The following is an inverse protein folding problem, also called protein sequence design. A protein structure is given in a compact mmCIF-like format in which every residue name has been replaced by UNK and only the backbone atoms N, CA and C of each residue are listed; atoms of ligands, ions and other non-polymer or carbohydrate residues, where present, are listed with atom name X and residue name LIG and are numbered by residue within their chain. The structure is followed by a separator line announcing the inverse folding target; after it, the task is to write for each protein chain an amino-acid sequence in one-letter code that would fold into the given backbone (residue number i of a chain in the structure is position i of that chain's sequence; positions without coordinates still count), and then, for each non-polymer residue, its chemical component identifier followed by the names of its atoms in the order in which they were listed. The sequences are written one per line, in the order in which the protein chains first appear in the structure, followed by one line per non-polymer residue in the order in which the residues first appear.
data_IF_323897847785
#
_entry.id   IF_323897847785
#
_cell.length_a   1.000
_cell.length_b   1.000
_cell.length_c   1.000
_cell.angle_alpha   90.00
_cell.angle_beta   90.00
_cell.angle_gamma   90.00
#
_symmetry.space_group_name_H-M   'P 1'
#
loop_
_entity.id
_entity.type
_entity.pdbx_description
1 polymer ?
#
# COMPACT_ATOMS: atom_id res chain seq x y z
N UNK A 1 9.37 -11.41 8.06
CA UNK A 1 10.87 -10.84 8.72
C UNK A 1 12.16 -10.40 7.97
N UNK A 2 12.46 -11.67 7.25
CA UNK A 2 13.70 -11.09 6.00
C UNK A 2 13.79 -9.70 5.25
N UNK A 3 12.49 -9.83 4.71
CA UNK A 3 12.35 -8.45 4.39
C UNK A 3 12.10 -7.15 5.42
N UNK A 4 11.98 -6.62 6.60
CA UNK A 4 11.76 -6.22 7.64
C UNK A 4 13.47 -6.20 8.07
N UNK A 5 14.14 -7.13 7.91
CA UNK A 5 15.84 -7.11 8.54
C UNK A 5 16.62 -6.32 7.10
N UNK A 6 16.16 -6.96 5.89
CA UNK A 6 16.50 -6.20 4.93
C UNK A 6 16.12 -4.60 4.99
N UNK A 7 15.10 -3.91 5.28
CA UNK A 7 14.60 -2.73 4.83
C UNK A 7 15.34 -1.72 6.18
N UNK A 8 15.94 -2.65 7.39
CA UNK A 8 16.32 -2.26 8.89
C UNK A 8 17.69 -1.81 7.92
N UNK A 9 18.83 -3.04 7.44
CA UNK A 9 19.91 -3.04 7.15
C UNK A 9 20.01 -1.46 6.10
N UNK A 10 19.22 -1.25 5.03
CA UNK A 10 19.04 -0.61 4.32
C UNK A 10 19.29 0.91 4.93
N UNK A 11 18.29 0.92 5.78
CA UNK A 11 18.09 2.54 6.62
C UNK A 11 19.44 2.66 7.22
N UNK A 12 19.88 1.62 7.67
CA UNK A 12 20.71 2.05 8.44
C UNK A 12 22.19 1.96 8.22
N UNK A 13 22.23 1.65 6.66
CA UNK A 13 23.51 1.67 6.21
C UNK A 13 23.80 3.28 5.88
N UNK A 14 25.35 3.59 6.21
CA UNK A 14 25.57 4.78 6.29
C UNK A 14 25.75 5.44 4.38
N UNK A 15 26.19 4.49 3.96
CA UNK A 15 26.69 4.95 2.82
C UNK A 15 25.05 5.32 1.57
N UNK A 16 24.19 5.02 2.23
CA UNK A 16 22.43 5.72 1.72
C UNK A 16 22.17 6.67 2.53
N UNK A 17 22.95 6.87 3.12
CA UNK A 17 22.56 8.13 4.40
C UNK A 17 21.66 9.26 3.31
N UNK A 18 21.94 9.60 2.03
CA UNK A 18 21.39 10.55 1.51
C UNK A 18 20.21 10.34 0.68
N UNK A 19 20.10 9.31 0.86
CA UNK A 19 19.16 8.74 -0.68
C UNK A 19 18.05 8.29 -0.13
N UNK A 20 16.89 8.85 -0.14
CA UNK A 20 15.63 9.10 -0.03
C UNK A 20 14.66 8.43 -0.93
N UNK A 21 15.32 6.98 -1.65
CA UNK A 21 14.65 6.16 -2.51
C UNK A 21 13.87 4.89 -1.99
N UNK A 22 14.45 4.80 -0.66
CA UNK A 22 14.04 3.39 0.41
C UNK A 22 12.71 3.65 0.18
N UNK A 23 11.76 2.16 -0.38
CA UNK A 23 10.45 2.32 -0.39
C UNK A 23 10.36 0.55 0.41
N UNK A 24 8.82 0.49 1.09
CA UNK A 24 8.42 -0.60 1.73
C UNK A 24 6.78 -0.73 0.74
N UNK A 25 6.60 -2.24 0.89
CA UNK A 25 4.98 -2.60 0.45
C UNK A 25 4.72 -3.14 1.90
N UNK A 26 3.01 -3.14 2.43
CA UNK A 26 2.69 -3.24 3.04
C UNK A 26 0.57 -3.75 2.95
N UNK A 27 0.40 -4.89 2.81
CA UNK A 27 -1.00 -5.38 2.93
C UNK A 27 -1.43 -5.43 3.74
N UNK A 28 -2.45 -4.56 3.88
CA UNK A 28 -4.07 -4.68 4.87
C UNK A 28 -4.74 -5.51 5.04
N UNK A 29 -4.63 -7.04 4.16
CA UNK A 29 -5.07 -8.10 4.58
C UNK A 29 -4.40 -8.85 5.43
N UNK A 30 -2.62 -8.85 5.65
CA UNK A 30 -2.27 -9.17 6.78
C UNK A 30 -3.01 -8.76 8.22
N UNK A 31 -2.99 -9.62 9.27
CA UNK A 31 -3.42 -9.08 10.39
C UNK A 31 -1.97 -8.46 11.35
N UNK A 32 -0.94 -8.54 10.79
CA UNK A 32 0.75 -7.92 11.34
C UNK A 32 0.43 -6.76 10.48
N UNK A 33 -0.44 -6.44 9.59
CA UNK A 33 0.16 -5.05 8.93
C UNK A 33 0.00 -4.29 9.86
N UNK A 34 -0.44 -3.58 10.72
CA UNK A 34 -0.40 -2.78 11.82
C UNK A 34 0.76 -2.09 12.85
N UNK A 35 0.95 -3.64 13.04
CA UNK A 35 2.37 -3.43 13.96
C UNK A 35 3.72 -3.53 12.56
N UNK A 36 3.77 -3.79 11.10
CA UNK A 36 4.76 -3.77 10.53
C UNK A 36 4.84 -2.33 10.30
N UNK A 37 3.66 -1.47 10.15
CA UNK A 37 3.65 0.42 10.25
C UNK A 37 4.40 0.89 11.42
N UNK A 38 4.04 0.18 12.77
CA UNK A 38 4.20 0.55 13.65
C UNK A 38 6.05 0.29 13.94
N UNK A 39 6.85 -0.70 13.72
CA UNK A 39 8.14 -0.85 13.02
C UNK A 39 8.67 0.19 11.91
N UNK A 40 8.01 -0.13 11.15
CA UNK A 40 8.58 0.86 9.78
C UNK A 40 8.96 2.57 10.23
N UNK A 41 7.73 3.08 11.30
CA UNK A 41 7.53 4.31 11.55
C UNK A 41 8.78 5.00 12.44
N UNK A 42 9.10 3.65 13.07
CA UNK A 42 9.87 3.78 14.28
C UNK A 42 11.38 3.85 13.82
N UNK A 43 11.76 2.53 12.78
CA UNK A 43 12.80 2.70 12.18
C UNK A 43 13.14 3.65 11.51
N UNK A 44 11.87 4.54 10.69
CA UNK A 44 12.20 6.12 9.67
C UNK A 44 12.30 7.09 10.84
N UNK A 45 12.01 7.14 12.12
CA UNK A 45 12.60 7.87 13.41
C UNK A 45 13.66 8.09 13.29
N UNK A 46 14.16 6.62 14.09
CA UNK A 46 15.53 6.50 14.76
C UNK A 46 16.56 6.18 13.77
N UNK A 47 16.31 6.33 12.51
CA UNK A 47 17.16 6.57 11.52
C UNK A 47 17.61 7.95 10.68
N UNK A 48 16.56 8.81 11.27
CA UNK A 48 16.63 9.78 10.43
C UNK A 48 16.08 10.15 8.87
N UNK A 49 15.49 9.15 8.44
CA UNK A 49 14.96 8.64 7.10
C UNK A 49 13.27 9.50 6.66
N UNK A 50 13.07 9.35 5.34
CA UNK A 50 11.97 9.28 5.11
C UNK A 50 11.33 8.13 4.25
N UNK A 51 10.75 7.18 4.33
CA UNK A 51 10.85 5.51 4.02
C UNK A 51 9.61 6.31 3.04
N UNK A 52 9.76 5.19 1.89
CA UNK A 52 8.31 5.61 1.26
C UNK A 52 7.17 3.84 1.40
N UNK A 53 6.44 4.35 2.04
CA UNK A 53 5.11 3.21 2.42
C UNK A 53 3.64 3.25 1.67
N UNK A 54 4.10 2.05 0.30
CA UNK A 54 2.79 1.66 -0.08
C UNK A 54 2.10 0.68 0.74
N UNK A 55 0.76 1.24 0.65
CA UNK A 55 -0.53 0.72 0.91
C UNK A 55 -1.16 -0.32 0.23
N UNK A 56 -1.38 -0.98 0.04
CA UNK A 56 -1.87 -2.27 -0.86
C UNK A 56 -3.40 -2.92 0.13
N UNK A 57 -4.05 -3.70 -0.84
CA UNK A 57 -5.36 -4.51 0.25
C UNK A 57 -4.85 -5.90 0.14
N UNK A 58 -4.07 -6.33 -0.68
CA UNK A 58 -3.26 -7.62 -0.66
C UNK A 58 -3.98 -8.95 -1.57
N UNK A 59 -3.49 -8.97 -2.67
CA UNK A 59 -3.32 -9.87 -4.10
C UNK A 59 -3.18 -11.17 -3.94
N UNK A 60 -2.67 -11.73 -2.89
CA UNK A 60 -2.55 -13.48 -2.75
C UNK A 60 -3.70 -14.18 -1.92
N UNK A 61 -4.54 -13.13 -1.17
CA UNK A 61 -5.70 -14.14 -0.22
C UNK A 61 -5.55 -15.23 -0.20
N UNK A 62 -5.80 -15.92 -2.00
CA UNK A 62 -6.25 -17.40 -1.61
C UNK A 62 -4.81 -18.50 -1.63
N UNK A 63 -4.32 -18.11 -1.50
CA UNK A 63 -2.18 -18.57 -1.34
C UNK A 63 -2.01 -18.39 -0.38
N UNK A 64 -2.05 -17.68 0.61
CA UNK A 64 -2.31 -17.23 2.15
C UNK A 64 -3.12 -18.43 3.18
N UNK A 65 -4.45 -18.17 2.47
CA UNK A 65 -5.49 -18.88 3.11
C UNK A 65 -5.02 -21.04 2.60
N UNK A 66 -4.59 -21.02 1.39
CA UNK A 66 -3.89 -22.84 1.26
C UNK A 66 -2.92 -22.45 1.86
N UNK A 67 -1.99 -21.82 1.82
CA UNK A 67 -0.63 -22.03 2.36
C UNK A 67 -1.05 -22.42 4.26
N UNK A 68 -1.27 -21.53 4.98
CA UNK A 68 -1.91 -21.41 6.55
C UNK A 68 -2.42 -22.94 6.64
N UNK A 69 -3.49 -23.20 5.79
CA UNK A 69 -4.56 -24.92 5.36
C UNK A 69 -3.55 -25.88 5.78
N UNK A 70 -2.42 -25.61 4.43
CA UNK A 70 -1.61 -27.05 4.75
C UNK A 70 -0.73 -26.67 5.48
N UNK A 71 0.12 -25.54 6.00
CA UNK A 71 0.89 -25.81 7.10
C UNK A 71 0.01 -26.16 8.48
N UNK A 72 -1.00 -26.22 8.84
CA UNK A 72 -2.02 -26.75 9.94
C UNK A 72 -1.88 -25.47 10.82
N UNK A 73 -1.75 -24.59 10.65
CA UNK A 73 -1.97 -23.26 11.03
C UNK A 73 -3.64 -23.26 11.89
N UNK A 74 -3.11 -22.73 13.64
CA UNK A 74 -4.66 -23.18 14.06
C UNK A 74 -5.17 -21.26 13.67
N UNK A 75 -5.00 -20.33 13.09
CA UNK A 75 -5.32 -19.17 12.64
C UNK A 75 -4.64 -18.52 11.35
N UNK A 76 -5.48 -17.93 10.33
CA UNK A 76 -4.60 -17.38 8.81
C UNK A 76 -4.03 -16.06 9.52
N UNK A 77 -3.51 -16.05 8.91
CA UNK A 77 -2.26 -15.00 8.91
C UNK A 77 -2.99 -14.09 8.40
N UNK A 78 -4.18 -14.13 7.56
CA UNK A 78 -4.56 -12.57 6.62
C UNK A 78 -6.33 -13.00 7.65
N UNK A 79 -6.94 -11.55 7.19
CA UNK A 79 -8.73 -11.94 7.27
C UNK A 79 -9.24 -12.14 6.12
N UNK A 80 -10.37 -13.33 6.87
CA UNK A 80 -11.04 -13.98 6.26
C UNK A 80 -12.25 -13.68 5.84
N UNK A 81 -12.75 -11.91 5.94
CA UNK A 81 -13.38 -11.45 5.45
C UNK A 81 -12.98 -10.06 4.84
N UNK A 82 -13.30 -10.10 3.66
CA UNK A 82 -13.24 -8.26 3.40
C UNK A 82 -13.25 -7.04 3.91
N UNK A 83 -14.64 -7.34 4.63
CA UNK A 83 -15.11 -6.06 5.30
C UNK A 83 -13.99 -5.90 6.80
N UNK A 84 -13.26 -7.15 6.99
CA UNK A 84 -12.31 -6.87 7.56
C UNK A 84 -10.71 -6.22 7.44
N UNK A 85 -10.65 -6.83 5.93
CA UNK A 85 -9.74 -5.84 4.96
C UNK A 85 -10.21 -4.66 4.83
N UNK A 86 -10.99 -4.38 4.59
CA UNK A 86 -11.25 -2.46 4.38
C UNK A 86 -11.51 -1.42 5.35
N UNK A 87 -11.73 -1.99 6.38
CA UNK A 87 -11.43 -1.60 8.07
C UNK A 87 -9.88 -1.50 8.51
N UNK A 88 -9.09 -2.72 8.38
CA UNK A 88 -7.73 -2.49 8.36
C UNK A 88 -6.77 -1.73 7.83
N UNK A 89 -7.17 -1.43 5.86
CA UNK A 89 -6.91 -0.85 5.45
C UNK A 89 -7.30 0.43 6.05
N UNK A 90 -8.17 1.22 6.05
CA UNK A 90 -8.54 2.69 6.38
C UNK A 90 -7.90 3.20 7.76
N UNK A 91 -7.56 1.99 8.92
CA UNK A 91 -6.81 1.82 10.22
C UNK A 91 -5.25 2.15 9.73
N UNK A 92 -4.83 1.69 8.56
CA UNK A 92 -3.63 1.90 8.31
C UNK A 92 -3.00 3.22 7.33
N UNK A 93 -3.96 3.54 6.75
CA UNK A 93 -4.43 4.97 5.83
C UNK A 93 -4.03 5.44 7.39
N UNK A 94 -4.91 5.74 7.73
CA UNK A 94 -4.67 6.78 9.17
C UNK A 94 -3.59 6.92 9.91
N UNK A 95 -2.95 5.56 10.07
CA UNK A 95 -1.49 5.75 10.88
C UNK A 95 -0.44 6.25 10.14
N UNK A 96 -0.18 6.03 8.57
CA UNK A 96 0.45 6.73 7.28
C UNK A 96 0.21 7.87 7.23
N UNK A 97 -0.58 8.50 7.37
CA UNK A 97 -1.10 9.89 6.82
C UNK A 97 -1.02 10.50 8.62
N UNK A 98 -0.52 9.77 9.58
CA UNK A 98 -0.26 10.19 10.92
C UNK A 98 1.21 10.47 11.05
N UNK A 99 2.02 9.88 10.50
CA UNK A 99 3.58 9.62 10.39
C UNK A 99 3.77 10.24 9.04
N UNK A 100 3.41 11.55 8.32
CA UNK A 100 3.96 11.87 7.29
C UNK A 100 4.89 12.81 7.35
N UNK A 101 5.36 13.32 8.59
CA UNK A 101 7.28 13.37 9.12
C UNK A 101 8.20 12.39 9.01
N UNK A 102 7.79 11.40 8.82
CA UNK A 102 8.81 9.96 8.38
C UNK A 102 8.66 9.49 7.13
N UNK A 103 7.33 9.58 7.01
CA UNK A 103 6.46 8.85 6.16
C UNK A 103 6.16 9.10 4.41
N UNK A 104 6.28 8.57 3.48
CA UNK A 104 5.58 9.34 1.72
C UNK A 104 4.85 8.31 1.79
N UNK A 105 3.18 8.31 2.13
CA UNK A 105 2.54 7.78 2.01
C UNK A 105 1.88 7.51 0.69
N UNK A 106 1.67 6.08 0.22
CA UNK A 106 1.61 5.82 -1.46
C UNK A 106 0.39 4.66 -1.15
N UNK A 107 -0.98 4.99 -1.64
CA UNK A 107 -2.21 4.89 -1.32
C UNK A 107 -2.76 3.96 -2.90
N UNK A 108 -2.72 2.89 -2.60
CA UNK A 108 -3.06 1.96 -4.29
C UNK A 108 -4.28 1.75 -4.17
N UNK A 109 -5.17 2.03 -4.82
CA UNK A 109 -6.57 1.55 -4.47
C UNK A 109 -7.51 1.99 -6.20
N UNK A 110 -8.46 1.42 -5.95
CA UNK A 110 -9.31 0.92 -7.51
C UNK A 110 -10.44 1.49 -7.17
N UNK A 111 -10.82 1.76 -5.29
CA UNK A 111 -12.08 1.64 -4.99
C UNK A 111 -12.17 2.95 -4.84
N UNK A 112 -13.46 3.74 -5.37
CA UNK A 112 -13.69 5.12 -4.70
C UNK A 112 -13.84 5.70 -3.39
N UNK A 113 -15.00 4.92 -2.66
CA UNK A 113 -15.35 4.78 -0.90
C UNK A 113 -13.71 5.14 -0.41
N UNK A 114 -12.86 4.19 -0.88
CA UNK A 114 -11.46 4.00 -0.34
C UNK A 114 -10.57 5.06 -0.31
N UNK A 115 -10.45 6.06 -1.84
CA UNK A 115 -10.22 7.32 -2.00
C UNK A 115 -10.44 8.60 -1.49
N UNK A 116 -12.31 8.40 -1.62
CA UNK A 116 -12.49 9.43 -0.52
C UNK A 116 -11.98 9.98 0.43
N UNK A 117 -12.50 8.34 1.40
CA UNK A 117 -11.92 8.49 2.81
C UNK A 117 -10.65 8.67 3.02
N UNK A 118 -9.48 8.51 2.45
CA UNK A 118 -8.42 8.68 2.65
C UNK A 118 -8.10 10.20 2.29
N UNK A 119 -8.58 10.93 1.51
CA UNK A 119 -8.79 12.26 1.03
C UNK A 119 -9.28 13.15 2.10
N UNK A 120 -10.80 12.59 3.10
CA UNK A 120 -10.83 12.66 4.10
C UNK A 120 -10.35 12.81 5.12
N UNK A 121 -9.36 11.81 5.48
CA UNK A 121 -8.71 11.74 6.64
C UNK A 121 -7.44 12.42 6.39
N UNK A 122 -6.98 12.93 5.16
CA UNK A 122 -5.24 13.54 4.99
C UNK A 122 -6.31 14.79 5.05
N UNK A 123 -7.29 15.68 5.45
CA UNK A 123 -7.58 16.92 5.42
C UNK A 123 -7.51 17.93 4.39
N UNK A 124 -7.65 19.29 4.72
CA UNK A 124 -7.73 20.42 3.25
C UNK A 124 -5.87 20.64 3.29
N UNK A 125 -5.18 20.51 4.43
CA UNK A 125 -4.17 21.12 4.08
C UNK A 125 -3.13 20.29 3.40
N UNK A 126 -3.27 20.23 2.32
CA UNK A 126 -2.17 19.12 1.28
C UNK A 126 -1.38 19.82 0.57
N UNK A 127 -0.03 19.69 0.64
CA UNK A 127 1.26 19.89 0.20
C UNK A 127 2.06 18.91 -0.54
N UNK A 128 2.09 19.25 -1.98
CA UNK A 128 3.11 18.69 -2.72
C UNK A 128 4.09 17.47 -2.01
N UNK A 129 4.20 16.14 -2.11
CA UNK A 129 5.31 15.65 -1.16
C UNK A 129 4.89 15.15 -0.41
N UNK A 130 3.19 14.98 0.12
CA UNK A 130 2.50 14.70 1.25
C UNK A 130 2.55 13.28 1.38
N UNK A 131 1.60 12.62 0.15
CA UNK A 131 1.56 11.70 0.12
C UNK A 131 0.92 11.38 -1.49
N UNK A 132 0.94 10.31 -1.95
CA UNK A 132 0.26 10.14 -3.30
C UNK A 132 -0.74 8.28 -3.74
N UNK A 133 -1.62 9.12 -4.29
CA UNK A 133 -2.54 7.57 -4.94
C UNK A 133 -1.84 6.97 -6.10
N UNK A 134 -1.67 5.49 -6.30
CA UNK A 134 -1.62 4.72 -6.95
C UNK A 134 -2.44 4.11 -7.91
N UNK A 135 -2.54 3.92 -9.47
CA UNK A 135 -3.66 3.03 -9.91
C UNK A 135 -2.26 2.10 -10.97
N UNK A 136 -3.18 1.13 -11.17
CA UNK A 136 -2.49 -0.08 -12.07
C UNK A 136 -2.82 0.52 -13.51
N UNK A 137 -1.59 0.61 -14.26
CA UNK A 137 -1.78 0.98 -15.88
C UNK A 137 -3.44 0.05 -16.51
N UNK A 138 -3.98 1.03 -17.15
CA UNK A 138 -5.13 0.77 -17.63
C UNK A 138 -6.35 -0.07 -17.33
N UNK A 139 -5.80 0.63 -15.89
CA UNK A 139 -7.64 0.11 -14.75
C UNK A 139 -7.72 1.68 -13.72
N UNK A 140 -8.96 1.94 -13.66
CA UNK A 140 -9.83 2.94 -12.85
C UNK A 140 -9.54 4.78 -13.42
N UNK A 141 -9.46 4.60 -15.02
CA UNK A 141 -8.81 5.86 -15.32
C UNK A 141 -10.08 7.00 -15.20
N UNK A 142 -10.95 6.71 -15.34
CA UNK A 142 -12.62 7.51 -14.80
C UNK A 142 -12.16 7.66 -13.40
N UNK A 143 -11.82 6.94 -12.70
CA UNK A 143 -11.76 7.71 -11.04
C UNK A 143 -10.55 8.36 -10.80
N UNK A 144 -9.58 8.28 -11.57
CA UNK A 144 -8.35 8.77 -11.40
C UNK A 144 -8.60 10.03 -11.67
N UNK A 145 -9.13 10.23 -13.22
CA UNK A 145 -9.34 11.71 -13.92
C UNK A 145 -9.83 12.67 -13.04
N UNK A 146 -10.99 11.97 -11.67
CA UNK A 146 -11.40 12.93 -10.94
C UNK A 146 -10.25 13.46 -9.95
N UNK A 147 -9.28 12.19 -9.51
CA UNK A 147 -8.66 13.07 -8.53
C UNK A 147 -6.72 13.63 -9.10
N UNK A 148 -6.90 13.76 -10.24
CA UNK A 148 -5.55 14.47 -10.61
C UNK A 148 -5.64 16.01 -11.03
N UNK A 149 -7.26 16.28 -11.72
CA UNK A 149 -7.52 17.52 -12.03
C UNK A 149 -6.98 18.73 -11.59
N UNK A 150 -6.55 19.53 -11.70
CA UNK A 150 -6.69 20.85 -10.84
C UNK A 150 -8.12 21.33 -10.37
N UNK A 151 -8.95 21.37 -10.87
CA UNK A 151 -10.01 21.66 -11.10
C UNK A 151 -10.94 20.40 -10.60
N UNK A 152 -10.42 19.32 -9.88
CA UNK A 152 -11.01 18.39 -9.45
C UNK A 152 -10.37 18.04 -7.82
N UNK A 153 -10.15 16.85 -7.26
CA UNK A 153 -9.48 16.74 -5.87
C UNK A 153 -7.65 17.77 -6.04
N UNK A 154 -7.22 17.62 -7.12
CA UNK A 154 -5.74 17.97 -7.46
C UNK A 154 -4.83 17.29 -6.39
N UNK A 155 -4.78 16.03 -6.52
CA UNK A 155 -3.83 15.15 -5.77
C UNK A 155 -3.12 13.86 -6.94
N UNK A 156 -1.98 14.16 -6.74
CA UNK A 156 -0.93 13.30 -7.34
C UNK A 156 -1.18 11.71 -7.54
N UNK A 157 -1.03 11.48 -8.63
CA UNK A 157 -1.60 9.86 -9.00
C UNK A 157 -0.42 9.27 -9.63
N UNK A 158 0.48 8.46 -9.20
CA UNK A 158 1.39 7.65 -9.95
C UNK A 158 0.60 5.92 -10.55
N UNK A 159 0.80 6.27 -11.89
CA UNK A 159 0.51 5.20 -12.58
C UNK A 159 1.67 3.99 -12.61
N UNK A 160 1.37 2.79 -12.18
CA UNK A 160 2.87 1.75 -12.32
C UNK A 160 2.08 0.47 -13.13
N UNK A 161 2.94 -0.07 -13.77
CA UNK A 161 2.20 -1.10 -15.12
C UNK A 161 3.85 -2.32 -14.87
N UNK A 162 3.19 -3.74 -15.10
CA UNK A 162 4.44 -4.41 -15.20
C UNK A 162 4.84 -4.56 -16.50
N UNK A 163 6.35 -5.07 -16.22
CA UNK A 163 6.94 -4.59 -17.92
C UNK A 163 7.45 -6.43 -18.06
N UNK A 164 6.85 -6.88 -19.23
CA UNK A 164 7.18 -8.64 -19.11
C UNK A 164 6.30 -8.81 -20.87
N UNK A 165 6.94 -10.13 -20.82
CA UNK A 165 6.18 -10.80 -22.03
C UNK A 165 5.03 -11.55 -21.76
N UNK A 166 3.97 -11.30 -22.67
CA UNK A 166 2.62 -11.79 -22.72
C UNK A 166 2.39 -13.11 -21.45
N UNK A 167 3.77 -14.28 -21.91
CA UNK A 167 3.63 -15.44 -21.20
C UNK A 167 3.55 -15.25 -19.59
N UNK A 168 4.83 -14.42 -19.05
CA UNK A 168 4.68 -13.81 -17.63
C UNK A 168 3.92 -12.97 -17.15
N UNK A 169 2.93 -12.08 -18.17
CA UNK A 169 1.85 -11.05 -17.40
C UNK A 169 0.78 -11.57 -17.28
N UNK A 170 0.53 -12.61 -17.77
CA UNK A 170 -0.83 -12.87 -18.13
C UNK A 170 -1.07 -13.53 -16.62
N UNK A 171 -0.64 -14.52 -15.81
CA UNK A 171 -0.86 -14.94 -14.42
C UNK A 171 -1.31 -13.32 -12.93
N UNK A 172 -0.28 -12.35 -13.77
CA UNK A 172 -0.16 -11.36 -13.05
C UNK A 172 -1.52 -10.71 -13.19
N UNK A 173 -1.81 -10.31 -14.40
CA UNK A 173 -3.24 -9.41 -14.52
C UNK A 173 -4.26 -10.07 -14.31
N UNK A 174 -4.08 -11.85 -14.13
CA UNK A 174 -5.75 -12.21 -13.95
C UNK A 174 -5.56 -11.95 -12.74
N UNK A 175 -4.73 -11.92 -12.02
CA UNK A 175 -5.03 -11.50 -10.07
C UNK A 175 -4.98 -10.59 -9.97
N UNK A 176 -5.29 -9.66 -10.75
CA UNK A 176 -5.07 -7.89 -10.45
C UNK A 176 -6.61 -7.78 -10.83
N UNK A 177 -6.91 -8.57 -11.77
CA UNK A 177 -8.48 -8.25 -12.44
C UNK A 177 -9.57 -9.17 -11.13
N UNK A 178 -9.02 -10.16 -11.08
CA UNK A 178 -9.90 -10.51 -9.58
C UNK A 178 -9.93 -9.47 -8.26
N UNK A 179 -8.39 -9.58 -7.64
CA UNK A 179 -8.46 -8.60 -6.43
C UNK A 179 -9.22 -6.82 -6.60
N UNK A 180 -9.15 -6.74 -8.21
CA UNK A 180 -10.30 -5.55 -8.36
C UNK A 180 -11.34 -6.00 -8.50
N UNK A 181 -12.22 -6.98 -9.02
CA UNK A 181 -13.39 -6.98 -8.90
C UNK A 181 -13.92 -7.34 -7.84
N UNK A 182 -13.25 -8.43 -6.62
CA UNK A 182 -13.69 -8.34 -5.02
C UNK A 182 -13.56 -7.13 -4.43
N UNK A 183 -12.70 -6.53 -4.96
CA UNK A 183 -12.80 -4.72 -3.91
C UNK A 183 -13.56 -3.70 -4.70
N UNK A 184 -14.17 -3.83 -5.86
CA UNK A 184 -15.16 -2.91 -6.55
C UNK A 184 -16.48 -2.92 -5.72
N UNK A 185 -17.14 -3.91 -5.04
CA UNK A 185 -18.58 -4.40 -4.78
C UNK A 185 -18.44 -4.33 -3.34
#
# INVERSE_FOLDING_TARGET
ELSLDLLQSLCEDPDLADWEGIGFVVQAYGKRCPFVLDFIIDLARRTNRRVMVRLVMGAYWDAEIKRAQVDGLEDFPVYTRKVHTDVSYIACARKLLGARDVIFPQFATHNAQTLATIYHLAGPDFKTGSYEFQCLHGMGEPLYDEVVGASKLGRPARIYAPVGTHETLLAYLVRRLLENGANSS
#
